data_IF_820458484124
#
_entry.id   IF_820458484124
#
_cell.length_a   1.000
_cell.length_b   1.000
_cell.length_c   1.000
_cell.angle_alpha   90.00
_cell.angle_beta   90.00
_cell.angle_gamma   90.00
#
_symmetry.space_group_name_H-M   'P 1'
#
loop_
_entity.id
_entity.type
_entity.pdbx_description
1 polymer ?
#
# COMPACT_ATOMS: atom_id res chain seq x y z
N UNK A 1 42.08 48.61 3.75
CA UNK A 1 40.97 47.36 2.82
C UNK A 1 41.04 46.17 3.00
N UNK A 2 41.99 45.34 2.95
CA UNK A 2 42.48 43.95 3.67
C UNK A 2 42.13 43.59 4.70
N UNK A 3 42.11 44.36 5.90
CA UNK A 3 41.85 43.87 7.66
C UNK A 3 39.76 43.96 7.51
N UNK A 4 39.51 44.77 6.95
CA UNK A 4 37.78 44.82 6.72
C UNK A 4 37.18 43.58 5.66
N UNK A 5 37.98 43.42 4.77
CA UNK A 5 37.66 41.90 4.07
C UNK A 5 37.90 40.97 4.77
N UNK A 6 39.16 40.64 5.50
CA UNK A 6 39.07 39.48 6.33
C UNK A 6 38.14 39.56 7.65
N UNK A 7 37.21 40.49 8.14
CA UNK A 7 36.12 40.78 8.95
C UNK A 7 34.91 40.65 8.04
N UNK A 8 34.57 40.48 6.98
CA UNK A 8 33.45 40.25 6.10
C UNK A 8 33.53 38.92 6.08
N UNK A 9 34.67 38.35 5.79
CA UNK A 9 34.87 36.27 5.57
C UNK A 9 34.68 35.81 6.48
N UNK A 10 34.64 36.28 8.05
CA UNK A 10 34.82 35.59 9.12
C UNK A 10 33.47 35.50 9.71
N UNK A 11 32.42 36.82 9.43
CA UNK A 11 31.16 36.95 9.88
C UNK A 11 30.12 35.99 8.58
N UNK A 12 30.84 35.83 7.24
CA UNK A 12 30.27 35.15 6.35
C UNK A 12 29.89 33.27 7.48
N UNK A 13 31.37 33.31 7.49
CA UNK A 13 31.46 31.57 7.71
C UNK A 13 30.96 31.43 8.72
N UNK A 14 31.12 32.73 10.23
CA UNK A 14 29.83 32.26 11.23
C UNK A 14 28.55 32.32 10.99
N UNK A 15 27.83 32.94 10.27
CA UNK A 15 26.57 32.55 9.17
C UNK A 15 26.16 31.13 9.06
N UNK A 16 26.85 30.39 8.27
CA UNK A 16 27.45 29.11 7.45
C UNK A 16 27.06 28.01 8.89
N UNK A 17 27.45 28.23 9.96
CA UNK A 17 27.98 27.37 11.32
C UNK A 17 26.44 27.14 12.04
N UNK A 18 25.06 27.88 11.70
CA UNK A 18 24.38 27.48 12.76
C UNK A 18 22.92 26.63 12.25
N UNK A 19 23.60 25.45 11.49
CA UNK A 19 22.57 24.33 10.76
C UNK A 19 22.73 23.52 11.81
N UNK A 20 22.07 23.23 13.31
CA UNK A 20 21.58 22.39 13.97
C UNK A 20 20.23 21.47 13.59
N UNK A 21 20.90 20.11 13.02
CA UNK A 21 19.67 19.32 12.64
C UNK A 21 18.91 18.91 13.78
N UNK A 22 17.91 19.09 14.21
CA UNK A 22 17.14 18.51 15.29
C UNK A 22 16.15 17.59 14.81
N UNK A 23 15.98 16.55 15.37
CA UNK A 23 15.27 15.88 15.03
C UNK A 23 13.24 16.00 15.49
N UNK A 24 12.39 16.15 14.60
CA UNK A 24 11.07 16.73 15.11
C UNK A 24 10.47 15.45 14.99
N UNK A 25 9.57 15.06 16.21
CA UNK A 25 8.67 14.44 16.22
C UNK A 25 7.29 14.33 15.16
N UNK A 26 6.53 14.00 14.10
CA UNK A 26 5.84 14.55 13.26
C UNK A 26 4.74 13.13 13.47
N UNK A 27 3.78 13.84 13.86
CA UNK A 27 1.71 12.78 13.92
C UNK A 27 1.67 12.13 12.85
N UNK A 28 1.39 10.65 13.24
CA UNK A 28 1.17 9.56 12.23
C UNK A 28 -0.18 10.27 11.62
N UNK A 29 -1.13 11.22 11.92
CA UNK A 29 -2.27 11.75 11.01
C UNK A 29 -2.04 12.57 10.10
N UNK A 30 0.00 13.42 10.53
CA UNK A 30 -0.37 14.09 9.26
C UNK A 30 -0.26 13.78 8.03
N UNK A 31 -0.02 14.44 7.16
CA UNK A 31 -0.07 14.27 5.70
C UNK A 31 1.38 14.60 5.22
N UNK A 32 2.11 13.45 4.64
CA UNK A 32 3.79 13.54 4.45
C UNK A 32 3.93 14.06 2.55
N UNK A 33 4.32 15.18 2.54
CA UNK A 33 4.25 16.14 1.31
C UNK A 33 5.60 16.27 0.87
N UNK A 34 6.64 15.53 1.40
CA UNK A 34 8.18 15.43 1.16
C UNK A 34 8.24 15.56 -0.76
N UNK A 35 7.80 14.02 -0.80
CA UNK A 35 8.45 14.32 -2.91
C UNK A 35 7.04 13.69 -3.39
N UNK A 36 7.04 13.11 -4.78
CA UNK A 36 6.02 12.52 -5.43
C UNK A 36 6.25 10.83 -5.08
N UNK A 37 6.83 10.51 -4.04
CA UNK A 37 7.41 9.07 -4.05
C UNK A 37 6.20 8.13 -3.16
N UNK A 38 6.22 6.67 -2.91
CA UNK A 38 4.82 6.30 -2.09
C UNK A 38 5.38 7.15 -0.56
N UNK A 39 4.20 6.78 0.14
CA UNK A 39 4.77 7.67 1.66
C UNK A 39 3.25 7.10 2.75
N UNK A 40 3.61 7.19 3.64
CA UNK A 40 2.60 6.59 4.67
C UNK A 40 1.51 7.01 4.52
N UNK A 41 1.18 8.49 4.37
CA UNK A 41 -0.49 8.50 4.30
C UNK A 41 -0.89 7.89 2.82
N UNK A 42 -0.17 7.34 1.76
CA UNK A 42 -0.61 6.71 0.74
C UNK A 42 -1.27 5.49 1.13
N UNK A 43 -0.23 4.87 2.07
CA UNK A 43 -0.98 3.76 2.42
C UNK A 43 -1.48 3.17 3.30
N UNK A 44 -2.21 4.87 3.91
CA UNK A 44 -3.35 4.49 5.25
C UNK A 44 -4.25 5.46 4.10
N UNK A 45 -4.33 6.21 3.47
CA UNK A 45 -5.98 6.27 2.17
C UNK A 45 -6.61 5.42 1.49
N UNK A 46 -4.92 4.50 1.16
CA UNK A 46 -5.31 3.46 -0.30
C UNK A 46 -5.84 2.35 0.70
N UNK A 47 -5.14 1.64 1.89
CA UNK A 47 -6.05 0.76 2.62
C UNK A 47 -7.33 1.37 2.95
N UNK A 48 -7.50 2.01 3.77
CA UNK A 48 -8.99 2.94 4.51
C UNK A 48 -9.88 2.95 3.45
N UNK A 49 -9.68 3.12 2.00
CA UNK A 49 -10.48 3.38 1.07
C UNK A 49 -11.04 1.84 0.75
N UNK A 50 -9.98 0.91 0.70
CA UNK A 50 -10.36 -1.02 0.34
C UNK A 50 -11.16 -1.12 1.25
N UNK A 51 -10.49 -0.82 2.53
CA UNK A 51 -11.86 -1.13 3.73
C UNK A 51 -12.91 -0.37 4.01
N UNK A 52 -13.54 0.80 3.41
CA UNK A 52 -14.76 0.65 2.98
C UNK A 52 -15.11 0.07 2.34
N UNK A 53 -15.12 0.30 1.05
CA UNK A 53 -14.94 -0.70 0.17
C UNK A 53 -15.89 -1.85 0.36
N UNK A 54 -15.09 -2.86 0.75
CA UNK A 54 -15.26 -4.37 0.92
C UNK A 54 -15.90 -4.17 2.18
N UNK A 55 -16.45 -3.15 3.19
CA UNK A 55 -17.42 -3.28 4.08
C UNK A 55 -18.47 -3.14 4.04
N UNK A 56 -18.67 -2.29 2.89
CA UNK A 56 -20.34 -2.00 2.50
C UNK A 56 -20.99 -3.34 1.26
N UNK A 57 -19.49 -3.73 0.65
CA UNK A 57 -19.83 -5.48 0.09
C UNK A 57 -19.96 -6.27 1.05
N UNK A 58 -19.20 -6.50 2.09
CA UNK A 58 -19.92 -7.54 3.00
C UNK A 58 -21.32 -7.50 3.97
N UNK A 59 -21.35 -6.18 3.90
CA UNK A 59 -22.88 -5.95 5.02
C UNK A 59 -23.87 -6.61 3.70
N UNK A 60 -23.75 -6.79 2.28
CA UNK A 60 -24.53 -7.17 1.13
C UNK A 60 -24.58 -8.74 1.47
N UNK A 61 -23.29 -9.17 1.35
CA UNK A 61 -23.02 -10.55 1.56
C UNK A 61 -23.37 -11.28 2.35
N UNK A 62 -23.10 -10.84 3.78
CA UNK A 62 -23.44 -11.16 5.17
C UNK A 62 -25.02 -11.59 5.18
N UNK A 63 -26.17 -10.56 4.84
CA UNK A 63 -27.25 -10.95 5.26
C UNK A 63 -27.25 -11.14 6.54
N UNK A 64 -28.44 -11.65 7.10
CA UNK A 64 -28.98 -12.30 8.40
C UNK A 64 -28.00 -13.30 8.61
N UNK A 65 -27.03 -13.79 8.13
CA UNK A 65 -25.99 -14.59 8.33
C UNK A 65 -25.16 -14.47 9.57
N UNK A 66 -24.84 -14.73 10.51
CA UNK A 66 -24.07 -14.39 11.90
C UNK A 66 -22.60 -15.04 11.46
N UNK A 67 -22.37 -15.76 10.53
CA UNK A 67 -20.83 -16.14 10.61
C UNK A 67 -19.90 -15.75 9.85
N UNK A 68 -18.64 -14.61 10.16
CA UNK A 68 -17.95 -14.00 9.54
C UNK A 68 -17.15 -15.04 8.82
N UNK A 69 -17.01 -15.01 7.24
CA UNK A 69 -16.53 -15.36 6.06
C UNK A 69 -15.16 -15.47 6.49
N UNK A 70 -14.08 -16.50 6.33
CA UNK A 70 -12.84 -17.04 6.29
C UNK A 70 -12.13 -16.60 4.70
N UNK A 71 -10.92 -15.28 4.88
CA UNK A 71 -10.46 -14.99 4.24
C UNK A 71 -8.50 -15.36 4.43
N UNK A 72 -8.52 -15.69 2.66
CA UNK A 72 -7.31 -16.13 2.50
C UNK A 72 -6.48 -15.01 1.74
N UNK A 73 -5.79 -13.93 2.53
CA UNK A 73 -5.68 -12.87 2.29
C UNK A 73 -3.98 -13.51 1.36
N UNK A 74 -4.28 -13.44 0.02
CA UNK A 74 -2.80 -13.25 -0.71
C UNK A 74 -1.91 -12.26 -0.88
N UNK A 75 -1.02 -12.30 -1.42
CA UNK A 75 0.12 -11.44 -1.24
C UNK A 75 -0.07 -10.22 -2.08
N UNK A 76 -0.22 -8.55 -2.04
CA UNK A 76 -0.29 -7.67 -2.68
C UNK A 76 0.82 -7.54 -3.70
N UNK A 77 0.70 -8.13 -5.01
CA UNK A 77 2.04 -7.61 -5.83
C UNK A 77 2.27 -6.28 -6.55
N UNK A 78 3.99 -5.96 -6.37
CA UNK A 78 4.34 -4.78 -6.20
C UNK A 78 4.47 -4.96 -7.87
N UNK A 79 3.85 -3.96 -8.82
CA UNK A 79 3.76 -3.40 -9.63
C UNK A 79 4.48 -2.52 -10.36
N UNK A 80 4.97 -1.65 -9.30
CA UNK A 80 5.71 -0.21 -9.42
C UNK A 80 6.95 -0.43 -9.56
N UNK A 81 7.60 1.03 -10.37
CA UNK A 81 8.70 1.08 -10.18
C UNK A 81 9.81 1.51 -8.95
N UNK A 82 9.48 1.22 -7.80
CA UNK A 82 10.21 1.53 -6.33
C UNK A 82 9.51 0.18 -5.54
N UNK A 83 10.65 0.06 -4.50
CA UNK A 83 10.58 -0.70 -3.20
C UNK A 83 9.45 -0.38 -2.47
N UNK A 84 8.35 -0.74 -2.58
CA UNK A 84 6.98 -0.62 -1.98
C UNK A 84 6.85 -2.09 -1.03
N UNK A 85 6.56 -1.68 0.45
CA UNK A 85 6.34 -2.75 1.39
C UNK A 85 4.81 -2.95 0.69
N UNK A 86 4.27 -3.80 0.07
CA UNK A 86 3.16 -4.18 -0.18
C UNK A 86 2.34 -4.97 1.36
N UNK A 87 3.26 -5.78 1.85
CA UNK A 87 2.86 -6.41 3.10
C UNK A 87 2.19 -5.59 3.98
N UNK A 88 2.65 -4.54 4.16
CA UNK A 88 2.23 -3.14 5.19
C UNK A 88 0.93 -2.83 4.81
N UNK A 89 0.22 -2.67 3.60
CA UNK A 89 -1.10 -2.52 2.95
C UNK A 89 -1.70 -3.63 3.16
N UNK A 90 -1.67 -4.95 3.54
CA UNK A 90 -2.64 -5.83 3.56
C UNK A 90 -2.58 -5.98 4.95
N UNK A 91 -1.28 -6.03 6.25
CA UNK A 91 -1.71 -6.02 7.18
C UNK A 91 -1.89 -5.16 7.99
N UNK A 92 -2.65 -3.54 7.16
CA UNK A 92 -3.37 -2.71 7.65
C UNK A 92 -4.70 -3.04 7.31
N UNK A 93 -5.06 -3.32 6.54
CA UNK A 93 -6.04 -3.49 6.00
C UNK A 93 -6.81 -5.25 6.85
N UNK A 94 -6.01 -5.95 6.92
CA UNK A 94 -6.20 -7.19 7.77
C UNK A 94 -6.67 -6.71 9.24
N UNK A 95 -5.40 -5.69 9.64
CA UNK A 95 -6.02 -5.52 10.98
C UNK A 95 -7.63 -4.69 11.44
N UNK A 96 -7.93 -3.39 10.09
CA UNK A 96 -8.89 -3.08 10.23
C UNK A 96 -10.60 -4.05 10.57
N UNK A 97 -10.23 -4.90 9.09
CA UNK A 97 -11.13 -5.71 9.19
C UNK A 97 -11.40 -7.12 10.23
N UNK A 98 -10.32 -7.35 10.84
CA UNK A 98 -10.25 -8.11 12.00
C UNK A 98 -11.47 -7.02 13.18
N UNK A 99 -10.69 -6.27 13.28
CA UNK A 99 -11.14 -4.78 14.95
C UNK A 99 -12.69 -4.60 14.57
N UNK A 100 -13.00 -4.34 12.96
CA UNK A 100 -14.56 -4.48 12.83
C UNK A 100 -15.57 -5.53 13.05
N UNK A 101 -14.45 -6.78 13.26
CA UNK A 101 -15.88 -8.16 13.69
C UNK A 101 -16.50 -8.60 12.47
N UNK A 102 -16.06 -8.21 11.29
CA UNK A 102 -16.40 -8.33 9.94
C UNK A 102 -16.30 -9.57 9.36
N UNK A 103 -14.80 -10.16 9.79
CA UNK A 103 -14.23 -11.37 8.95
C UNK A 103 -13.08 -11.79 9.95
N UNK A 104 -12.91 -13.28 9.48
CA UNK A 104 -11.70 -14.02 10.14
C UNK A 104 -10.81 -14.37 8.63
N UNK A 105 -9.19 -14.38 9.31
CA UNK A 105 -8.44 -14.67 8.17
C UNK A 105 -7.98 -15.68 8.44
N UNK A 106 -7.30 -16.69 7.37
CA UNK A 106 -6.07 -17.44 7.67
C UNK A 106 -4.87 -16.92 8.01
N UNK A 107 -4.28 -17.53 8.61
CA UNK A 107 -2.74 -17.23 8.77
C UNK A 107 -1.69 -17.17 8.28
N UNK A 108 -1.47 -16.15 7.69
CA UNK A 108 -0.07 -15.91 6.78
C UNK A 108 0.74 -16.67 6.33
N UNK A 109 1.56 -17.44 7.99
CA UNK A 109 2.41 -18.15 7.48
C UNK A 109 2.22 -19.83 6.58
N UNK A 110 0.63 -20.15 6.91
CA UNK A 110 0.39 -21.61 6.42
C UNK A 110 -0.25 -20.78 4.91
N UNK A 111 -0.46 -19.91 4.43
CA UNK A 111 -0.76 -19.50 3.27
C UNK A 111 0.32 -19.25 2.14
N UNK A 112 1.63 -19.30 3.04
CA UNK A 112 2.28 -18.86 2.25
C UNK A 112 3.37 -20.15 1.89
N UNK A 113 3.29 -21.02 2.60
CA UNK A 113 3.47 -22.37 2.28
C UNK A 113 2.89 -22.87 1.28
N UNK A 114 1.32 -22.78 1.36
CA UNK A 114 0.64 -23.33 0.62
C UNK A 114 0.69 -22.60 -1.14
N UNK A 115 0.61 -21.13 -0.98
CA UNK A 115 1.02 -20.45 -2.43
C UNK A 115 2.16 -21.21 -3.29
N UNK A 116 3.47 -21.32 -2.14
CA UNK A 116 4.57 -21.92 -3.05
C UNK A 116 4.39 -23.29 -3.22
N UNK A 117 3.50 -24.20 -2.94
CA UNK A 117 3.42 -25.36 -3.35
C UNK A 117 2.04 -25.44 -4.71
N UNK A 118 1.10 -24.47 -4.71
CA UNK A 118 0.19 -24.77 -5.66
C UNK A 118 0.33 -23.40 -6.81
N UNK A 119 1.79 -22.30 -6.68
CA UNK A 119 2.41 -21.37 -7.90
C UNK A 119 1.14 -20.16 -7.67
N UNK A 120 -0.15 -19.77 -6.80
CA UNK A 120 -0.74 -19.16 -6.66
C UNK A 120 -0.15 -17.68 -6.50
N UNK A 121 0.73 -17.25 -7.42
CA UNK A 121 1.57 -16.49 -7.38
C UNK A 121 1.14 -14.93 -8.01
N UNK A 122 1.52 -13.79 -7.74
CA UNK A 122 0.75 -12.70 -8.35
C UNK A 122 1.12 -12.36 -10.11
N UNK A 123 1.18 -13.57 -10.61
CA UNK A 123 1.33 -13.61 -12.45
C UNK A 123 -0.56 -13.26 -12.71
N UNK A 124 -1.26 -12.67 -12.21
CA UNK A 124 -2.71 -12.84 -12.20
C UNK A 124 -3.35 -13.84 -13.77
N UNK A 125 -2.97 -14.72 -13.79
CA UNK A 125 -3.34 -15.96 -14.26
C UNK A 125 -3.31 -17.36 -13.31
N UNK A 126 -4.02 -17.31 -12.27
CA UNK A 126 -4.09 -18.24 -11.54
C UNK A 126 -5.24 -19.32 -12.13
N UNK A 127 -4.70 -20.64 -12.10
CA UNK A 127 -5.83 -21.93 -12.84
C UNK A 127 -6.83 -22.10 -11.72
N UNK A 128 -7.91 -22.26 -12.25
CA UNK A 128 -8.67 -22.10 -11.33
C UNK A 128 -9.03 -23.04 -10.66
N UNK A 129 -8.43 -24.35 -11.44
CA UNK A 129 -8.88 -25.66 -10.70
C UNK A 129 -7.90 -26.04 -9.50
N UNK A 130 -6.59 -25.23 -9.80
CA UNK A 130 -5.46 -24.62 -8.84
C UNK A 130 -5.90 -24.05 -7.48
N UNK A 131 -6.62 -23.03 -7.74
CA UNK A 131 -7.27 -22.14 -6.55
C UNK A 131 -8.52 -23.18 -5.90
N UNK A 132 -8.84 -23.74 -6.24
CA UNK A 132 -10.07 -24.79 -5.79
C UNK A 132 -9.26 -25.14 -4.98
N UNK A 133 -8.38 -26.86 -5.28
CA UNK A 133 -7.34 -27.21 -4.53
C UNK A 133 -6.89 -26.33 -3.38
N UNK A 134 -6.16 -25.11 -3.33
CA UNK A 134 -5.66 -24.53 -2.85
C UNK A 134 -6.83 -23.87 -1.59
N UNK A 135 -7.72 -23.90 -1.90
CA UNK A 135 -9.19 -23.27 -1.23
C UNK A 135 -9.50 -24.38 -0.07
N UNK A 136 -9.36 -25.66 -0.86
CA UNK A 136 -10.14 -26.73 -0.29
C UNK A 136 -8.56 -27.09 1.48
N UNK A 137 -7.62 -26.98 1.06
CA UNK A 137 -6.33 -27.37 1.97
C UNK A 137 -6.36 -26.17 2.99
N UNK A 138 -6.70 -24.84 2.51
CA UNK A 138 -6.76 -23.76 3.21
C UNK A 138 -7.83 -23.56 3.93
N UNK A 139 -9.22 -24.10 3.59
CA UNK A 139 -10.46 -23.57 4.30
C UNK A 139 -10.79 -22.27 4.50
N UNK A 140 -10.62 -21.53 3.43
CA UNK A 140 -11.26 -20.55 2.81
C UNK A 140 -12.43 -20.26 2.55
N UNK A 141 -13.52 -19.34 3.10
CA UNK A 141 -14.71 -19.13 1.75
C UNK A 141 -14.17 -18.33 0.89
N UNK A 142 -13.17 -17.28 0.87
CA UNK A 142 -12.84 -16.25 -0.26
C UNK A 142 -11.23 -16.25 -0.26
N UNK A 143 -11.29 -15.70 -1.27
CA UNK A 143 -9.33 -15.43 -1.42
C UNK A 143 -9.73 -13.64 -2.12
N UNK A 144 -8.38 -12.88 -1.02
CA UNK A 144 -8.30 -12.01 -1.30
C UNK A 144 -6.63 -11.29 -1.93
N UNK A 145 -6.95 -10.93 -3.22
CA UNK A 145 -5.91 -10.41 -3.76
C UNK A 145 -5.68 -9.32 -4.20
N UNK A 146 -4.23 -8.74 -4.12
CA UNK A 146 -4.28 -7.27 -4.75
C UNK A 146 -2.96 -6.95 -5.82
N UNK A 147 -2.90 -6.03 -6.04
CA UNK A 147 -1.80 -5.25 -7.21
C UNK A 147 -1.87 -3.80 -6.73
N UNK A 148 -0.30 -3.62 -6.56
CA UNK A 148 0.04 -2.05 -6.40
C UNK A 148 0.79 -1.64 -7.60
N UNK A 149 0.29 -0.47 -8.47
CA UNK A 149 1.27 -0.14 -9.58
C UNK A 149 0.89 1.23 -9.46
N UNK A 150 2.13 1.76 -10.59
CA UNK A 150 2.70 3.34 -10.65
C UNK A 150 2.88 3.23 -12.16
N UNK A 151 2.86 4.60 -12.09
CA UNK A 151 2.54 5.52 -13.65
C UNK A 151 3.08 6.67 -13.00
N UNK A 152 4.79 6.46 -13.94
CA UNK A 152 5.73 7.83 -13.38
C UNK A 152 5.70 9.09 -14.56
N UNK A 153 5.76 10.05 -14.16
CA UNK A 153 6.06 11.28 -15.51
C UNK A 153 6.87 11.95 -15.37
N UNK A 154 7.61 12.53 -15.80
CA UNK A 154 8.85 13.45 -15.72
C UNK A 154 8.97 14.73 -16.41
N UNK A 155 9.14 16.31 -16.17
CA UNK A 155 9.29 17.01 -17.28
C UNK A 155 10.65 17.42 -16.12
N UNK A 156 11.13 19.00 -16.96
CA UNK A 156 12.05 19.71 -16.80
C UNK A 156 11.97 20.38 -15.39
N UNK A 157 10.51 20.50 -14.78
CA UNK A 157 10.39 21.35 -13.77
C UNK A 157 8.78 20.52 -12.69
N UNK A 158 8.95 19.75 -13.14
CA UNK A 158 7.96 18.59 -12.62
C UNK A 158 7.43 17.42 -12.65
N UNK A 159 7.45 16.39 -11.69
CA UNK A 159 7.50 15.44 -11.39
C UNK A 159 6.20 14.92 -11.13
N UNK A 160 5.66 13.92 -11.59
CA UNK A 160 4.60 13.11 -10.98
C UNK A 160 4.23 11.50 -11.27
N UNK A 161 3.81 11.54 -9.64
CA UNK A 161 3.87 9.80 -9.90
C UNK A 161 2.37 9.53 -9.23
N UNK A 162 1.44 8.34 -10.46
CA UNK A 162 0.25 7.71 -9.92
C UNK A 162 0.44 7.07 -9.66
N UNK A 163 0.00 6.22 -8.60
CA UNK A 163 -0.20 4.74 -7.64
C UNK A 163 -1.81 4.53 -7.97
N UNK A 164 -2.06 3.34 -8.17
CA UNK A 164 -3.19 2.78 -8.18
C UNK A 164 -2.55 0.96 -7.48
N UNK A 165 -3.73 1.00 -6.34
CA UNK A 165 -4.18 -0.52 -5.92
C UNK A 165 -5.46 -0.61 -6.08
N UNK A 166 -5.17 -1.99 -6.57
CA UNK A 166 -6.55 -2.85 -7.37
C UNK A 166 -6.38 -3.95 -6.29
N UNK A 167 -7.69 -4.12 -5.62
CA UNK A 167 -8.25 -5.60 -5.02
C UNK A 167 -9.24 -6.01 -5.00
N UNK A 168 -9.13 -7.59 -5.27
CA UNK A 168 -10.23 -8.30 -5.60
C UNK A 168 -10.63 -9.73 -4.90
N UNK A 169 -11.82 -9.59 -4.40
CA UNK A 169 -12.52 -10.87 -3.35
C UNK A 169 -12.79 -11.98 -4.16
N UNK A 170 -12.42 -12.83 -4.17
CA UNK A 170 -12.64 -13.91 -5.13
C UNK A 170 -13.13 -15.47 -4.74
N UNK A 171 -14.81 -15.81 -4.90
CA UNK A 171 -15.45 -17.28 -3.86
C UNK A 171 -14.06 -18.26 -4.38
N UNK A 172 -13.89 -19.23 -3.45
CA UNK A 172 -12.73 -20.14 -3.09
C UNK A 172 -13.67 -21.19 -3.57
N UNK A 173 -14.83 -21.80 -3.65
CA UNK A 173 -15.66 -22.55 -5.08
C UNK A 173 -15.86 -22.41 -5.84
N UNK A 174 -16.51 -21.45 -7.10
CA UNK A 174 -16.87 -21.07 -7.91
C UNK A 174 -15.83 -19.98 -8.92
N UNK A 175 -15.03 -19.41 -8.04
CA UNK A 175 -14.09 -18.77 -8.36
C UNK A 175 -14.18 -17.32 -9.51
N UNK A 176 -15.56 -17.45 -8.45
CA UNK A 176 -16.11 -15.69 -9.14
C UNK A 176 -15.75 -14.47 -8.26
N UNK A 177 -15.65 -13.62 -9.18
CA UNK A 177 -15.14 -12.05 -8.62
C UNK A 177 -16.22 -11.64 -8.16
N UNK A 178 -16.68 -11.15 -6.82
CA UNK A 178 -17.34 -11.01 -6.19
C UNK A 178 -17.59 -9.59 -5.43
N UNK A 179 -16.48 -9.21 -5.38
CA UNK A 179 -15.72 -8.05 -5.11
C UNK A 179 -14.69 -7.52 -5.47
N UNK A 180 -14.69 -6.32 -6.83
CA UNK A 180 -13.35 -5.76 -7.03
C UNK A 180 -13.55 -4.22 -6.99
N UNK A 181 -12.26 -3.45 -6.06
CA UNK A 181 -12.05 -2.02 -6.45
C UNK A 181 -11.04 -1.60 -6.45
N UNK A 182 -10.65 -0.25 -6.68
CA UNK A 182 -9.69 0.39 -6.64
C UNK A 182 -9.46 1.98 -5.82
N UNK A 183 -7.90 1.83 -5.33
CA UNK A 183 -7.93 3.33 -4.80
C UNK A 183 -6.86 3.92 -5.35
N UNK A 184 -6.79 4.94 -5.81
CA UNK A 184 -5.94 5.72 -6.59
C UNK A 184 -5.57 7.24 -5.66
N UNK A 185 -3.91 7.15 -5.70
CA UNK A 185 -3.09 7.89 -5.14
C UNK A 185 -2.68 8.82 -6.06
N UNK A 186 -2.60 10.59 -6.39
CA UNK A 186 -1.99 11.31 -7.26
C UNK A 186 -1.17 12.04 -6.70
N UNK A 187 0.16 12.20 -6.95
CA UNK A 187 1.46 13.22 -6.34
C UNK A 187 2.25 13.97 -6.89
N UNK A 188 2.44 14.98 -6.74
CA UNK A 188 3.66 16.24 -7.91
C UNK A 188 4.31 16.12 -7.33
N UNK A 189 6.06 16.58 -7.77
CA UNK A 189 6.75 17.30 -7.05
C UNK A 189 7.00 18.56 -8.53
N UNK A 190 7.02 19.61 -7.55
CA UNK A 190 7.97 20.74 -8.60
C UNK A 190 9.44 20.65 -8.28
N UNK A 191 10.30 20.50 -9.28
CA UNK A 191 11.71 20.39 -8.75
C UNK A 191 12.40 22.50 -9.43
N UNK A 192 13.27 22.41 -8.15
CA UNK A 192 13.78 24.32 -8.22
C UNK A 192 15.36 23.45 -8.87
N UNK A 193 15.67 24.88 -9.43
CA UNK A 193 17.23 24.74 -9.96
C UNK A 193 18.04 24.62 -9.36
N UNK A 194 18.00 23.64 -7.93
CA UNK A 194 19.08 23.65 -6.76
C UNK A 194 18.59 21.55 -6.49
N UNK A 195 17.55 21.34 -7.04
CA UNK A 195 16.86 20.11 -6.92
C UNK A 195 17.96 19.28 -7.34
N UNK A 196 19.44 18.79 -7.18
CA UNK A 196 20.09 18.04 -7.59
C UNK A 196 20.00 16.26 -7.64
#
# INVERSE_FOLDING_TARGET
MRIVFNYLIVIILIFIISGCGSSVYVPTTSTTQLDDKYSDTDLRVMAQNMYQSIMDRLTVIRGDNKKAPVIAFLRISNKTSEYIDTDAIADKLQIQLIKAGSLRFVDRGRIKDITSQFDLGASGIMNPETMKKAGKVIGNDYFLIGDLSSIAKQDRSTSLTYYRLSMRLIDAETDEIIWADESEVKKQKNKNLFDW
#
